data_IF_685746430304
#
_entry.id   IF_685746430304
#
_cell.length_a   1.000
_cell.length_b   1.000
_cell.length_c   1.000
_cell.angle_alpha   90.00
_cell.angle_beta   90.00
_cell.angle_gamma   90.00
#
_symmetry.space_group_name_H-M   'P 1'
#
loop_
_entity.id
_entity.type
_entity.pdbx_description
1 polymer ?
#
# COMPACT_ATOMS: atom_id res chain seq x y z
N UNK A 1 -7.21 -24.67 13.73
CA UNK A 1 -6.85 -24.09 12.36
C UNK A 1 -6.05 -25.81 11.60
N UNK A 2 -6.25 -26.08 10.47
CA UNK A 2 -6.00 -27.39 10.15
C UNK A 2 -4.22 -27.13 9.88
N UNK A 3 -3.79 -28.05 10.48
CA UNK A 3 -2.14 -28.45 10.49
C UNK A 3 -1.67 -27.96 9.28
N UNK A 4 -1.99 -28.30 7.80
CA UNK A 4 -1.74 -27.53 6.67
C UNK A 4 -1.80 -26.64 6.22
N UNK A 5 -3.00 -25.44 6.91
CA UNK A 5 -2.44 -24.37 6.60
C UNK A 5 -1.39 -23.67 7.22
N UNK A 6 -1.43 -23.88 8.41
CA UNK A 6 -0.35 -23.56 9.40
C UNK A 6 1.19 -24.04 8.86
N UNK A 7 1.67 -25.33 8.70
CA UNK A 7 2.87 -25.71 8.57
C UNK A 7 3.02 -26.31 7.38
N UNK A 8 2.29 -25.61 6.54
CA UNK A 8 2.33 -25.74 4.63
C UNK A 8 1.98 -24.40 4.17
N UNK A 9 1.04 -24.24 4.10
CA UNK A 9 0.52 -23.19 3.69
C UNK A 9 1.08 -21.23 3.91
N UNK A 10 0.84 -21.47 4.89
CA UNK A 10 1.75 -20.23 5.51
C UNK A 10 3.08 -20.14 5.89
N UNK A 11 3.83 -21.29 6.30
CA UNK A 11 4.99 -21.51 6.25
C UNK A 11 5.68 -21.00 4.66
N UNK A 12 4.79 -21.51 3.41
CA UNK A 12 5.18 -21.54 2.12
C UNK A 12 5.18 -19.89 1.54
N UNK A 13 4.08 -19.48 2.11
CA UNK A 13 3.49 -18.43 1.69
C UNK A 13 4.41 -17.09 2.44
N UNK A 14 4.91 -17.42 4.03
CA UNK A 14 5.86 -16.56 4.38
C UNK A 14 7.22 -16.38 3.85
N UNK A 15 7.99 -17.71 3.45
CA UNK A 15 9.25 -17.88 2.66
C UNK A 15 9.18 -16.73 1.63
N UNK A 16 8.00 -17.69 0.34
CA UNK A 16 7.94 -16.48 -0.79
C UNK A 16 7.91 -14.68 -0.29
N UNK A 17 6.98 -14.93 0.87
CA UNK A 17 6.99 -13.05 0.97
C UNK A 17 8.09 -12.45 1.83
N UNK A 18 8.90 -12.85 2.47
CA UNK A 18 9.80 -12.67 3.06
C UNK A 18 10.94 -12.51 1.84
N UNK A 19 11.14 -13.31 0.82
CA UNK A 19 11.99 -13.38 -0.71
C UNK A 19 11.65 -12.36 -1.63
N UNK A 20 10.09 -12.03 -1.24
CA UNK A 20 9.95 -10.67 -2.21
C UNK A 20 10.28 -8.99 -1.45
N UNK A 21 10.31 -9.71 -0.19
CA UNK A 21 10.58 -8.11 0.57
C UNK A 21 12.37 -8.02 0.39
N UNK A 22 12.99 -8.80 0.54
CA UNK A 22 14.50 -8.85 0.41
C UNK A 22 14.44 -8.57 -1.12
N UNK A 23 14.30 -8.69 -2.23
CA UNK A 23 14.21 -8.40 -3.66
C UNK A 23 13.51 -6.70 -3.52
N UNK A 24 12.87 -5.91 -3.18
CA UNK A 24 12.15 -4.97 -2.91
C UNK A 24 13.09 -4.25 -2.06
N UNK A 25 13.84 -4.81 -0.92
CA UNK A 25 14.81 -3.64 -0.67
C UNK A 25 15.79 -4.06 -1.59
N UNK A 26 16.64 -5.08 -2.09
CA UNK A 26 17.51 -4.79 -2.87
C UNK A 26 17.53 -3.60 -4.02
N UNK A 27 16.10 -3.72 -4.78
CA UNK A 27 15.62 -2.45 -5.53
C UNK A 27 15.75 -1.11 -5.15
N UNK A 28 15.74 -1.07 -3.42
CA UNK A 28 15.46 0.30 -3.05
C UNK A 28 16.88 1.05 -2.74
N UNK A 29 17.88 0.23 -2.60
CA UNK A 29 19.14 0.45 -2.50
C UNK A 29 19.97 0.46 -3.48
N UNK A 30 19.58 -0.15 -4.89
CA UNK A 30 20.33 0.34 -6.26
C UNK A 30 19.35 1.90 -6.55
N UNK A 31 18.15 1.82 -6.55
CA UNK A 31 17.46 2.98 -6.93
C UNK A 31 16.29 3.51 -5.83
N UNK A 32 17.07 4.84 -4.62
CA UNK A 32 16.66 5.23 -3.75
C UNK A 32 15.31 5.78 -4.06
N UNK A 33 15.64 6.48 -5.14
CA UNK A 33 14.45 7.58 -5.52
C UNK A 33 12.91 7.26 -6.45
N UNK A 34 13.39 5.93 -6.47
CA UNK A 34 12.44 5.23 -7.19
C UNK A 34 10.86 4.66 -6.51
N UNK A 35 9.71 5.11 -6.30
CA UNK A 35 8.43 5.03 -6.17
C UNK A 35 8.07 3.74 -5.77
N UNK A 36 8.25 2.93 -6.44
CA UNK A 36 7.74 1.96 -6.98
C UNK A 36 8.00 0.70 -6.05
N UNK A 37 9.28 0.47 -5.75
CA UNK A 37 9.49 -0.62 -4.69
C UNK A 37 8.89 -0.39 -3.45
N UNK A 38 8.75 1.11 -2.89
CA UNK A 38 8.00 1.17 -2.13
C UNK A 38 6.38 0.66 -1.49
N UNK A 39 5.97 1.31 -2.89
CA UNK A 39 4.61 0.75 -3.17
C UNK A 39 4.69 -0.95 -2.85
N UNK A 40 5.51 -1.90 -3.28
CA UNK A 40 5.36 -2.90 -3.83
C UNK A 40 5.72 -3.69 -2.22
N UNK A 41 6.61 -2.95 -1.23
CA UNK A 41 7.07 -3.60 -0.07
C UNK A 41 5.88 -2.94 0.86
N UNK A 42 5.47 -2.05 0.73
CA UNK A 42 3.71 -1.84 1.43
C UNK A 42 3.27 -2.55 1.41
N UNK A 43 2.59 -2.79 -0.19
CA UNK A 43 1.36 -4.22 -0.56
C UNK A 43 1.77 -5.71 0.22
N UNK A 44 2.88 -5.92 0.27
CA UNK A 44 3.76 -6.75 1.29
C UNK A 44 3.78 -6.87 2.46
N UNK A 45 3.37 -5.46 3.11
CA UNK A 45 3.46 -5.43 4.53
C UNK A 45 1.84 -5.51 4.71
N UNK A 46 1.05 -4.92 4.28
CA UNK A 46 -0.62 -5.16 3.90
C UNK A 46 -0.93 -6.74 4.37
N UNK A 47 -0.61 -7.45 3.40
CA UNK A 47 -0.83 -8.62 3.47
C UNK A 47 -0.29 -9.19 4.14
N UNK A 48 0.48 -9.56 5.26
CA UNK A 48 0.97 -9.96 6.47
C UNK A 48 0.32 -8.89 7.63
N UNK A 49 -0.46 -7.99 7.89
CA UNK A 49 -0.94 -7.44 8.59
C UNK A 49 -0.17 -6.05 9.16
N UNK A 50 0.98 -6.06 8.93
CA UNK A 50 1.68 -5.05 9.16
C UNK A 50 1.46 -3.58 8.74
N UNK A 51 -0.01 -3.14 9.02
CA UNK A 51 -0.05 -1.77 8.31
C UNK A 51 0.01 -0.57 8.58
N UNK A 52 1.06 -0.38 9.59
CA UNK A 52 1.57 0.58 9.99
C UNK A 52 2.61 0.90 9.29
N UNK A 53 3.99 0.10 9.02
CA UNK A 53 4.91 -0.37 8.36
C UNK A 53 4.78 0.12 7.10
N UNK A 54 3.39 -0.54 6.34
CA UNK A 54 2.69 -0.37 5.04
C UNK A 54 2.52 1.18 4.55
N UNK A 55 1.86 1.93 5.96
CA UNK A 55 1.27 3.32 5.55
C UNK A 55 2.75 3.82 5.52
N UNK A 56 4.12 4.20 6.40
CA UNK A 56 5.20 4.40 6.16
C UNK A 56 5.97 4.73 4.79
N UNK A 57 5.78 3.15 4.34
CA UNK A 57 6.56 3.23 2.94
C UNK A 57 5.56 3.59 1.86
N UNK A 58 4.92 3.61 1.93
CA UNK A 58 3.76 4.38 1.10
C UNK A 58 3.70 5.90 1.28
N UNK A 59 3.59 6.46 2.26
CA UNK A 59 3.96 7.76 2.58
C UNK A 59 5.41 8.20 2.11
N UNK A 60 6.82 7.43 1.90
CA UNK A 60 8.11 7.68 0.82
C UNK A 60 7.79 7.50 0.05
N UNK A 61 6.69 6.53 -0.64
CA UNK A 61 6.82 6.18 -1.92
C UNK A 61 6.20 8.04 -2.68
N UNK A 62 5.04 8.43 -2.01
CA UNK A 62 4.78 9.59 -2.62
C UNK A 62 5.45 11.13 -2.28
N UNK A 63 6.49 10.51 -1.38
CA UNK A 63 7.22 12.00 -0.86
C UNK A 63 8.58 11.85 -2.11
N UNK A 64 8.49 10.09 -2.57
CA UNK A 64 9.52 10.64 -3.46
C UNK A 64 8.98 10.87 -4.94
N UNK A 65 7.85 10.42 -5.40
CA UNK A 65 6.80 10.64 -6.53
C UNK A 65 4.96 10.89 -6.04
N UNK A 66 5.70 12.29 -6.10
CA UNK A 66 4.29 13.16 -5.60
C UNK A 66 3.55 12.49 -6.67
N UNK A 67 3.06 12.60 -8.26
CA UNK A 67 2.87 12.28 -8.98
C UNK A 67 2.37 10.89 -9.25
N UNK A 68 2.84 9.98 -8.20
CA UNK A 68 2.39 8.31 -8.21
C UNK A 68 1.51 7.89 -8.13
N UNK A 69 0.08 8.04 -8.87
CA UNK A 69 -1.44 7.71 -8.62
C UNK A 69 -1.65 6.61 -7.51
N UNK A 70 -0.82 5.52 -7.78
CA UNK A 70 -0.77 4.22 -7.42
C UNK A 70 -0.92 4.12 -5.88
N UNK A 71 0.14 5.20 -5.05
CA UNK A 71 0.60 5.15 -4.21
C UNK A 71 -0.49 5.97 -3.11
N UNK A 72 -1.32 7.27 -3.80
CA UNK A 72 -2.40 7.74 -3.38
C UNK A 72 -3.06 6.64 -3.48
N UNK A 73 -3.45 5.66 -4.16
CA UNK A 73 -4.91 4.81 -3.69
C UNK A 73 -4.85 4.29 -2.76
N UNK A 74 -3.64 3.30 -2.79
CA UNK A 74 -3.20 2.92 -1.42
C UNK A 74 -3.26 3.50 -0.11
N UNK A 75 -3.07 4.23 0.01
CA UNK A 75 -2.98 5.58 0.98
C UNK A 75 -4.54 5.85 1.39
N UNK A 76 -5.54 6.09 0.15
CA UNK A 76 -6.60 6.74 0.59
C UNK A 76 -7.64 5.17 1.16
N UNK A 77 -7.02 4.02 0.69
CA UNK A 77 -7.58 3.05 1.41
C UNK A 77 -7.22 2.67 2.78
N UNK A 78 -6.12 2.58 2.71
CA UNK A 78 -5.39 2.73 4.32
C UNK A 78 -6.35 3.48 5.37
N UNK A 79 -6.19 5.05 4.88
CA UNK A 79 -6.64 6.18 5.85
C UNK A 79 -7.99 5.40 6.25
N UNK A 80 -8.88 5.19 4.80
CA UNK A 80 -10.19 5.00 4.90
C UNK A 80 -10.82 4.01 6.05
N UNK A 81 -10.17 3.11 6.28
CA UNK A 81 -10.30 1.81 6.93
C UNK A 81 -9.71 2.19 8.10
N UNK A 82 -8.94 2.86 8.68
CA UNK A 82 -8.82 3.76 9.77
C UNK A 82 -9.60 4.49 10.34
N UNK A 83 -10.48 4.97 9.46
CA UNK A 83 -11.69 6.12 10.01
C UNK A 83 -10.95 7.92 9.57
N UNK A 84 -9.81 7.85 9.40
CA UNK A 84 -9.48 9.15 8.91
C UNK A 84 -9.81 9.33 7.46
N UNK A 85 -11.19 9.75 6.89
CA UNK A 85 -11.69 9.76 6.20
C UNK A 85 -11.29 11.25 5.50
N UNK A 86 -10.69 12.14 6.31
CA UNK A 86 -10.16 14.00 5.90
C UNK A 86 -8.48 12.95 4.97
N UNK A 87 -7.69 12.43 5.62
CA UNK A 87 -6.79 11.94 4.89
C UNK A 87 -6.74 11.35 3.90
N UNK A 88 -7.88 10.49 3.82
CA UNK A 88 -8.28 9.54 2.48
C UNK A 88 -8.75 9.65 1.45
N UNK A 89 -9.99 11.04 1.71
CA UNK A 89 -10.19 11.77 0.67
C UNK A 89 -9.45 12.77 -0.22
N UNK A 90 -7.98 13.46 0.86
CA UNK A 90 -7.18 14.01 0.00
C UNK A 90 -6.25 13.10 -0.78
N UNK A 91 -6.01 12.09 -0.62
CA UNK A 91 -5.21 10.73 -0.52
C UNK A 91 -5.87 10.55 -1.96
N UNK A 92 -7.02 10.64 -2.52
CA UNK A 92 -8.22 10.43 -3.05
C UNK A 92 -8.29 10.75 -4.52
N UNK A 93 -8.18 12.49 -4.09
CA UNK A 93 -8.31 13.80 -4.95
C UNK A 93 -6.55 13.98 -5.48
N UNK A 94 -5.51 13.61 -4.79
CA UNK A 94 -4.83 13.18 -5.16
C UNK A 94 -4.12 12.53 -6.46
N UNK A 95 -5.04 11.00 -6.17
CA UNK A 95 -4.82 10.14 -6.99
C UNK A 95 -5.69 10.57 -8.50
N UNK A 96 -6.99 10.94 -8.32
CA UNK A 96 -7.19 11.23 -9.32
C UNK A 96 -6.63 12.62 -10.32
N UNK A 97 -6.02 13.67 -9.68
CA UNK A 97 -5.13 14.24 -10.27
C UNK A 97 -4.02 13.76 -10.77
N UNK A 98 -3.67 12.52 -10.49
CA UNK A 98 -2.43 11.63 -11.19
C UNK A 98 -3.26 10.55 -12.49
N UNK A 99 -4.47 10.93 -13.04
CA UNK A 99 -5.27 10.14 -14.00
C UNK A 99 -5.47 8.71 -13.44
N UNK A 100 -6.06 8.38 -11.61
CA UNK A 100 -6.10 7.41 -11.47
C UNK A 100 -7.48 7.69 -10.42
N UNK A 101 -8.60 7.88 -11.00
CA UNK A 101 -10.08 8.44 -10.26
C UNK A 101 -10.79 7.69 -9.52
N UNK A 102 -10.41 6.51 -9.24
CA UNK A 102 -10.59 4.50 -8.45
C UNK A 102 -10.99 5.02 -7.19
N UNK A 103 -10.53 5.61 -6.65
CA UNK A 103 -10.19 5.76 -5.16
C UNK A 103 -11.49 6.28 -5.04
N UNK A 104 -11.38 7.55 -5.76
CA UNK A 104 -12.56 9.21 -5.17
C UNK A 104 -14.04 8.41 -5.83
N UNK A 105 -13.88 8.23 -6.93
CA UNK A 105 -15.08 7.44 -7.13
C UNK A 105 -15.79 6.04 -6.52
N UNK A 106 -15.22 5.62 -5.72
CA UNK A 106 -14.97 4.50 -4.60
C UNK A 106 -15.64 5.03 -3.48
N UNK A 107 -15.13 5.90 -2.91
CA UNK A 107 -15.81 6.82 -1.86
C UNK A 107 -16.79 7.71 -2.09
N UNK A 108 -17.14 8.40 -3.06
CA UNK A 108 -18.57 9.01 -3.32
C UNK A 108 -19.38 7.87 -3.79
N UNK A 109 -19.63 6.69 -4.65
CA UNK A 109 -20.11 5.23 -3.98
C UNK A 109 -20.23 5.12 -3.04
N UNK A 110 -19.83 4.79 -1.74
CA UNK A 110 -19.98 4.44 -0.55
C UNK A 110 -20.28 5.11 0.54
N UNK A 111 -20.49 6.52 -0.02
CA UNK A 111 -20.24 7.97 0.76
C UNK A 111 -19.97 7.96 1.92
N UNK A 112 -18.66 7.70 1.66
CA UNK A 112 -17.64 8.06 2.55
C UNK A 112 -17.63 9.58 2.90
N UNK A 113 -17.57 9.75 4.38
CA UNK A 113 -17.41 11.44 4.63
C UNK A 113 -16.52 12.29 4.41
N UNK A 114 -16.89 13.74 4.12
CA UNK A 114 -15.08 14.41 3.71
C UNK A 114 -14.31 14.57 4.96
#
# INVERSE_FOLDING_TARGET
MSFWRKEVIDFCLDRETLRHVEEQRAWIMREPANPRPYKNLAQLYRTVGRQDQALGLLLEAVRLGPAFGEAHVELAQIYAVRGDYRAAWRHARAAASCGNPAAAELFERYAIPE
#
